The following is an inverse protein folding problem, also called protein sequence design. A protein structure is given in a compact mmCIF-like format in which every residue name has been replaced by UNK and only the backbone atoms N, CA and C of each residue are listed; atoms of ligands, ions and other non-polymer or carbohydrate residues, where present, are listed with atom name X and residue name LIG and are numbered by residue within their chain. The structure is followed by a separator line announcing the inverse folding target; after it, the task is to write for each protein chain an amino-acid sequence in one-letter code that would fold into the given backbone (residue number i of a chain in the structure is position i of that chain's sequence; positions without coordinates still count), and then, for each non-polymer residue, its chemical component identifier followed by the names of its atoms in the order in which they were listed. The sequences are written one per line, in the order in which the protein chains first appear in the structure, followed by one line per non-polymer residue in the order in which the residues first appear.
data_IF_389691100373
#
_entry.id   IF_389691100373
#
_cell.length_a   1.000
_cell.length_b   1.000
_cell.length_c   1.000
_cell.angle_alpha   90.00
_cell.angle_beta   90.00
_cell.angle_gamma   90.00
#
_symmetry.space_group_name_H-M   'P 1'
#
loop_
_entity.id
_entity.type
_entity.pdbx_description
1 polymer ?
#
# COMPACT_ATOMS: atom_id res chain seq x y z
N UNK A 1 -6.16 -10.31 -25.34
CA UNK A 1 -6.33 -8.64 -25.83
C UNK A 1 -5.20 -7.97 -26.15
N UNK A 2 -5.75 -6.71 -27.12
CA UNK A 2 -4.18 -5.97 -27.23
C UNK A 2 -3.76 -4.56 -26.36
N UNK A 3 -2.62 -4.50 -26.63
CA UNK A 3 -2.84 -3.40 -25.02
C UNK A 3 -3.24 -2.02 -25.32
N UNK A 4 -4.41 -1.89 -26.50
CA UNK A 4 -5.47 -0.97 -26.79
C UNK A 4 -6.51 -1.15 -25.83
N UNK A 5 -6.72 -2.68 -26.06
CA UNK A 5 -7.65 -2.69 -25.30
C UNK A 5 -7.74 -3.29 -23.64
N UNK A 6 -6.61 -3.90 -23.59
CA UNK A 6 -6.04 -3.72 -21.72
C UNK A 6 -5.82 -1.99 -21.51
N UNK A 7 -5.71 -1.36 -21.78
CA UNK A 7 -5.15 0.22 -21.49
C UNK A 7 -6.90 0.41 -21.82
N UNK A 8 -8.10 0.14 -22.46
CA UNK A 8 -9.26 0.98 -21.77
C UNK A 8 -10.10 0.15 -20.98
N UNK A 9 -9.71 -1.32 -20.93
CA UNK A 9 -10.18 -1.83 -19.53
C UNK A 9 -9.42 -1.27 -18.09
N UNK A 10 -8.44 -0.88 -18.31
CA UNK A 10 -7.85 -0.83 -16.77
C UNK A 10 -8.10 0.58 -16.61
N UNK A 11 -8.03 1.20 -17.53
CA UNK A 11 -8.25 3.06 -17.76
C UNK A 11 -6.71 3.64 -17.41
N UNK A 12 -5.37 2.53 -17.85
CA UNK A 12 -4.29 3.04 -17.83
C UNK A 12 -3.84 3.35 -19.22
N UNK A 13 -2.66 4.74 -19.98
CA UNK A 13 -2.61 5.04 -20.85
C UNK A 13 -1.52 4.09 -21.67
N UNK A 14 -1.52 3.76 -22.68
CA UNK A 14 -0.67 2.92 -23.18
C UNK A 14 0.89 3.05 -23.16
N UNK A 15 1.26 4.42 -23.01
CA UNK A 15 2.39 4.75 -23.02
C UNK A 15 3.05 4.62 -21.40
N UNK A 16 2.35 4.69 -20.42
CA UNK A 16 2.40 3.73 -18.84
C UNK A 16 2.28 2.41 -18.46
N UNK A 17 1.83 1.67 -19.73
CA UNK A 17 1.60 0.23 -19.66
C UNK A 17 2.75 -0.14 -20.05
N UNK A 18 3.57 0.49 -21.13
CA UNK A 18 4.61 -0.24 -22.12
C UNK A 18 5.86 0.35 -20.73
N UNK A 19 5.67 1.25 -20.31
CA UNK A 19 6.67 1.87 -18.99
C UNK A 19 6.26 0.99 -17.92
N UNK A 20 5.73 0.01 -17.62
CA UNK A 20 5.22 -0.49 -16.48
C UNK A 20 5.95 -2.22 -16.66
N UNK A 21 5.90 -2.54 -18.19
CA UNK A 21 6.35 -3.56 -18.52
C UNK A 21 7.68 -3.54 -18.76
N UNK A 22 7.98 -2.26 -19.17
CA UNK A 22 9.95 -2.11 -19.17
C UNK A 22 10.55 -2.03 -17.78
N UNK A 23 10.04 -1.55 -16.79
CA UNK A 23 10.13 -1.39 -15.37
C UNK A 23 10.00 -3.11 -14.73
N UNK A 24 9.07 -3.92 -15.48
CA UNK A 24 9.31 -5.63 -14.94
C UNK A 24 8.02 -5.46 -14.16
N UNK A 25 7.62 -4.22 -13.96
CA UNK A 25 5.85 -4.37 -12.74
C UNK A 25 4.90 -5.26 -13.08
N UNK A 26 4.89 -4.80 -14.65
CA UNK A 26 3.68 -6.06 -14.99
C UNK A 26 4.80 -7.00 -15.83
N UNK A 27 4.38 -8.51 -16.01
CA UNK A 27 4.65 -9.59 -16.78
C UNK A 27 4.65 -9.09 -18.18
N UNK A 28 5.00 -9.62 -19.41
CA UNK A 28 5.34 -9.30 -20.70
C UNK A 28 4.01 -10.49 -21.24
N UNK A 29 3.07 -9.66 -22.08
CA UNK A 29 1.87 -10.79 -23.03
C UNK A 29 2.96 -11.82 -23.69
N UNK A 30 1.47 -12.50 -24.25
CA UNK A 30 2.52 -13.47 -25.21
C UNK A 30 2.87 -13.25 -26.42
N UNK A 31 3.46 -12.70 -26.88
CA UNK A 31 3.96 -13.16 -28.29
C UNK A 31 3.66 -13.43 -29.37
N UNK A 32 2.53 -12.43 -30.13
CA UNK A 32 1.76 -13.51 -31.19
C UNK A 32 2.48 -13.06 -32.31
N UNK A 33 3.07 -12.46 -32.77
CA UNK A 33 3.86 -11.63 -33.91
C UNK A 33 4.89 -10.87 -33.47
N UNK A 34 6.18 -10.38 -34.18
CA UNK A 34 7.18 -9.32 -34.18
C UNK A 34 6.86 -7.95 -33.47
N UNK A 35 5.75 -7.60 -33.59
CA UNK A 35 5.30 -6.63 -32.93
C UNK A 35 4.12 -6.81 -32.34
N UNK A 36 3.39 -7.50 -31.70
CA UNK A 36 2.37 -7.94 -31.16
C UNK A 36 2.40 -9.16 -29.94
N UNK A 37 1.49 -7.95 -28.68
CA UNK A 37 1.30 -9.05 -27.88
C UNK A 37 -0.02 -9.17 -27.47
N UNK A 38 -0.08 -10.38 -26.82
CA UNK A 38 -1.28 -10.31 -26.50
C UNK A 38 -1.69 -10.43 -24.83
N UNK A 39 -2.44 -9.92 -24.42
CA UNK A 39 -2.43 -10.18 -22.99
C UNK A 39 -4.08 -10.55 -22.35
N UNK A 40 -4.25 -10.79 -20.88
CA UNK A 40 -5.65 -11.21 -19.99
C UNK A 40 -5.66 -10.55 -19.10
N UNK A 41 -6.29 -11.14 -18.35
CA UNK A 41 -7.05 -11.12 -16.57
C UNK A 41 -6.08 -10.39 -15.80
N UNK A 42 -5.04 -11.35 -15.93
CA UNK A 42 -3.93 -11.55 -15.06
C UNK A 42 -3.54 -10.52 -15.57
N UNK A 43 -2.85 -10.11 -16.33
CA UNK A 43 -2.42 -8.02 -16.90
C UNK A 43 -3.30 -6.94 -16.34
N UNK A 44 -4.42 -7.18 -16.07
CA UNK A 44 -5.47 -6.25 -15.62
C UNK A 44 -5.55 -6.34 -13.80
N UNK A 45 -5.39 -7.58 -13.43
CA UNK A 45 -5.39 -7.37 -11.95
C UNK A 45 -4.05 -7.04 -11.71
N UNK A 46 -2.65 -7.04 -12.55
CA UNK A 46 -1.47 -6.39 -11.75
C UNK A 46 -1.46 -5.30 -12.01
N UNK A 47 -1.91 -4.48 -13.71
CA UNK A 47 -2.17 -3.08 -13.74
C UNK A 47 -3.08 -2.64 -12.76
N UNK A 48 -4.16 -2.34 -12.43
CA UNK A 48 -4.38 -2.68 -10.67
C UNK A 48 -3.95 -2.71 -9.55
N UNK A 49 -3.14 -3.46 -9.49
CA UNK A 49 -2.16 -3.74 -7.93
C UNK A 49 -1.16 -2.90 -8.54
N UNK A 50 -0.50 -2.35 -9.57
CA UNK A 50 0.37 -1.44 -9.40
C UNK A 50 0.06 0.19 -9.52
N UNK A 51 -1.17 0.22 -9.94
CA UNK A 51 -1.70 1.78 -9.97
C UNK A 51 -2.05 1.54 -8.47
N UNK A 52 -2.25 0.75 -7.66
CA UNK A 52 -2.98 1.06 -6.12
C UNK A 52 -1.51 1.42 -5.53
N UNK A 53 -0.55 0.32 -5.41
CA UNK A 53 0.59 0.58 -4.71
C UNK A 53 1.30 1.84 -5.24
N UNK A 54 1.84 2.71 -6.50
CA UNK A 54 1.84 4.11 -6.81
C UNK A 54 1.20 5.17 -6.98
N UNK A 55 -0.30 5.02 -6.64
CA UNK A 55 -0.85 6.26 -6.33
C UNK A 55 -1.01 5.95 -5.11
N UNK A 56 -2.60 5.10 -4.70
CA UNK A 56 -2.69 5.14 -3.04
C UNK A 56 -2.03 5.29 -2.10
N UNK A 57 -0.89 4.20 -2.19
CA UNK A 57 -0.04 3.44 -1.75
C UNK A 57 1.16 4.12 -1.23
N UNK A 58 1.31 5.41 -2.54
CA UNK A 58 2.14 6.17 -2.36
C UNK A 58 3.80 5.60 -2.11
N UNK A 59 4.23 4.39 -3.04
CA UNK A 59 5.33 3.55 -2.78
C UNK A 59 6.07 3.82 -4.17
N UNK A 60 7.35 4.20 -4.00
CA UNK A 60 8.43 3.96 -4.99
C UNK A 60 7.97 3.29 -6.01
N UNK A 61 8.67 3.05 -7.63
CA UNK A 61 8.75 1.79 -8.04
C UNK A 61 9.69 0.56 -7.54
N UNK A 62 10.59 0.86 -6.84
CA UNK A 62 11.56 -0.15 -6.21
C UNK A 62 10.57 -0.60 -5.16
N UNK A 63 9.88 0.10 -4.05
CA UNK A 63 9.17 -0.48 -3.46
C UNK A 63 8.52 -1.35 -3.88
N UNK A 64 7.18 -0.75 -4.66
CA UNK A 64 6.71 -1.63 -5.46
C UNK A 64 6.66 -2.98 -5.99
N UNK A 65 7.93 -3.21 -6.77
CA UNK A 65 9.00 -4.24 -7.00
C UNK A 65 8.74 -5.71 -5.90
N UNK A 66 9.55 -5.08 -4.46
CA UNK A 66 9.39 -5.67 -3.44
C UNK A 66 8.26 -6.07 -2.47
N UNK A 67 7.00 -5.48 -2.94
CA UNK A 67 5.58 -5.89 -2.75
C UNK A 67 5.41 -6.87 -3.64
N UNK A 68 5.58 -6.42 -4.78
CA UNK A 68 4.86 -7.55 -5.68
C UNK A 68 5.69 -8.99 -5.49
N UNK A 69 7.01 -8.65 -5.57
CA UNK A 69 7.69 -10.26 -4.99
C UNK A 69 7.14 -10.81 -3.94
N UNK A 70 7.05 -10.29 -3.00
CA UNK A 70 6.28 -10.45 -1.97
C UNK A 70 5.14 -11.34 -1.90
N UNK A 71 4.39 -10.76 -2.73
CA UNK A 71 2.98 -11.39 -2.86
C UNK A 71 3.39 -12.63 -4.33
N UNK A 72 3.94 -12.75 -4.85
CA UNK A 72 4.46 -14.14 -5.85
C UNK A 72 5.56 -15.23 -4.75
N UNK A 73 6.35 -14.71 -3.95
CA UNK A 73 7.15 -15.63 -3.27
C UNK A 73 7.29 -15.36 -2.16
N UNK A 74 5.81 -15.61 -1.64
CA UNK A 74 5.43 -15.15 0.05
C UNK A 74 6.71 -16.22 1.00
N UNK A 75 7.47 -15.25 2.09
CA UNK A 75 8.30 -15.93 3.12
C UNK A 75 6.87 -17.20 3.95
N UNK A 76 7.89 -17.81 4.91
CA UNK A 76 7.18 -19.01 5.12
C UNK A 76 6.06 -18.48 6.67
N UNK A 77 6.54 -17.21 7.11
CA UNK A 77 5.90 -17.26 7.94
C UNK A 77 4.91 -15.52 8.07
N UNK A 78 3.99 -15.46 8.56
CA UNK A 78 3.34 -14.23 8.87
C UNK A 78 4.19 -13.36 9.58
N UNK A 79 4.59 -13.37 10.03
CA UNK A 79 5.42 -12.35 11.09
C UNK A 79 6.49 -11.87 9.99
N UNK A 80 7.61 -12.51 9.43
CA UNK A 80 8.25 -11.95 8.77
C UNK A 80 7.49 -11.25 7.50
N UNK A 81 6.07 -11.82 6.93
CA UNK A 81 5.44 -10.81 5.82
C UNK A 81 5.18 -9.68 6.47
N UNK A 82 4.80 -9.42 7.54
CA UNK A 82 4.86 -8.07 8.17
C UNK A 82 5.80 -7.54 8.51
N UNK A 83 6.51 -7.82 8.49
CA UNK A 83 8.02 -7.55 8.60
C UNK A 83 8.59 -7.14 6.83
N UNK A 84 8.47 -7.52 6.20
CA UNK A 84 8.51 -6.79 4.73
C UNK A 84 7.79 -5.70 4.51
N UNK A 85 6.47 -6.57 4.27
CA UNK A 85 5.44 -4.95 4.40
C UNK A 85 5.46 -3.52 4.71
N UNK A 86 6.05 -3.76 6.44
CA UNK A 86 6.37 -3.03 7.18
C UNK A 86 7.55 -1.78 6.33
N UNK A 87 8.68 -2.66 5.79
CA UNK A 87 9.51 -2.09 5.44
C UNK A 87 9.44 -1.60 3.86
N UNK A 88 8.34 -1.80 3.15
CA UNK A 88 8.40 -1.17 1.74
C UNK A 88 7.22 0.07 1.89
N UNK A 89 6.71 0.50 3.01
CA UNK A 89 6.16 1.76 3.59
C UNK A 89 7.01 2.68 3.86
N UNK A 90 7.46 3.83 3.28
CA UNK A 90 8.40 4.97 3.16
C UNK A 90 7.59 6.30 4.65
N UNK A 91 8.95 6.04 5.47
CA UNK A 91 8.21 6.94 6.43
C UNK A 91 9.50 6.45 7.10
N UNK A 92 9.37 8.24 8.66
CA UNK A 92 10.24 7.74 9.53
C UNK A 92 9.92 6.71 10.57
N UNK A 93 10.74 5.82 11.11
CA UNK A 93 9.97 5.08 12.37
C UNK A 93 9.77 6.21 13.71
N UNK A 94 9.37 5.18 14.46
CA UNK A 94 8.83 5.98 15.88
C UNK A 94 9.65 6.91 16.49
N UNK A 95 11.24 6.33 16.85
CA UNK A 95 12.26 7.42 17.19
C UNK A 95 12.63 8.41 15.90
N UNK A 96 12.12 8.37 15.05
CA UNK A 96 13.02 9.61 14.15
C UNK A 96 11.57 10.50 14.12
N UNK A 97 10.82 10.02 13.85
CA UNK A 97 9.18 11.44 14.25
C UNK A 97 9.25 11.85 15.38
N UNK A 98 9.50 11.14 16.86
CA UNK A 98 9.51 11.47 18.00
C UNK A 98 10.75 12.58 17.96
N UNK A 99 11.84 12.35 17.32
CA UNK A 99 13.73 13.22 17.62
C UNK A 99 12.57 14.57 16.67
N UNK A 100 11.84 14.26 15.68
CA UNK A 100 11.54 15.52 14.82
C UNK A 100 10.64 16.54 15.22
N UNK A 101 9.86 15.93 16.29
CA UNK A 101 9.02 17.12 17.31
C UNK A 101 10.02 17.56 18.13
N UNK A 102 11.14 16.76 18.54
CA UNK A 102 11.86 17.70 19.53
C UNK A 102 12.62 18.53 18.92
N UNK A 103 13.01 18.69 17.70
CA UNK A 103 13.96 19.43 17.11
C UNK A 103 13.19 20.54 16.40
N UNK A 104 11.63 20.40 16.34
CA UNK A 104 11.04 21.65 15.90
C UNK A 104 10.15 22.17 17.14
N UNK A 105 11.07 22.15 18.58
CA UNK A 105 10.19 22.35 19.37
C UNK A 105 8.71 22.47 19.79
N UNK A 106 8.43 21.29 19.48
CA UNK A 106 6.64 20.88 19.50
C UNK A 106 6.77 19.94 20.75
N UNK A 107 6.04 19.92 21.37
CA UNK A 107 5.94 19.43 22.82
C UNK A 107 4.38 18.76 22.50
N UNK A 108 4.39 17.43 22.85
CA UNK A 108 2.98 16.34 22.97
C UNK A 108 2.56 17.34 24.33
N UNK A 109 1.06 17.25 24.80
CA UNK A 109 0.31 16.90 25.57
C UNK A 109 0.13 16.20 26.38
N UNK A 110 0.18 16.37 27.52
CA UNK A 110 0.79 14.87 28.69
C UNK A 110 -0.09 14.19 28.20
N UNK A 111 0.05 12.90 27.93
CA UNK A 111 -0.52 11.64 27.77
C UNK A 111 -0.76 11.56 26.42
N UNK A 112 -0.80 12.30 25.54
CA UNK A 112 -0.99 12.10 24.29
C UNK A 112 -0.54 11.16 23.76
N UNK A 113 0.86 10.60 23.94
CA UNK A 113 1.61 9.34 23.16
C UNK A 113 0.55 8.07 23.91
N UNK A 114 0.47 7.99 25.30
CA UNK A 114 -0.68 6.90 25.60
C UNK A 114 -1.65 6.80 24.76
N UNK A 115 -2.38 7.41 24.22
CA UNK A 115 -3.48 7.59 23.91
C UNK A 115 -3.59 7.45 22.04
N UNK A 116 -2.89 8.21 21.53
CA UNK A 116 -2.08 7.40 20.35
C UNK A 116 -1.96 6.18 19.95
N UNK A 117 -0.85 5.83 21.17
CA UNK A 117 -0.37 3.96 21.40
C UNK A 117 -1.54 3.16 21.06
N UNK A 118 -2.80 3.48 22.15
CA UNK A 118 -3.39 2.57 22.90
C UNK A 118 -4.81 2.54 21.63
N UNK A 119 -5.08 3.39 20.62
CA UNK A 119 -5.63 3.08 19.65
C UNK A 119 -4.86 2.83 18.32
N UNK A 120 -3.83 3.06 18.07
CA UNK A 120 -2.85 1.99 17.07
C UNK A 120 -2.88 0.62 17.15
N UNK A 121 -2.68 0.01 18.78
CA UNK A 121 -2.37 -1.30 19.26
C UNK A 121 -3.97 -1.76 18.79
N UNK A 122 -5.19 -0.98 19.57
CA UNK A 122 -6.39 -1.57 18.69
C UNK A 122 -6.59 -1.92 17.42
N UNK A 123 -5.88 -0.85 16.72
CA UNK A 123 -6.06 -1.32 15.17
C UNK A 123 -5.30 -2.38 14.56
N UNK A 124 -4.00 -2.63 14.88
CA UNK A 124 -3.10 -3.38 14.37
C UNK A 124 -3.65 -4.76 15.50
N UNK A 125 -4.64 -4.85 16.78
CA UNK A 125 -5.17 -6.05 16.61
C UNK A 125 -6.63 -6.60 15.72
N UNK A 126 -7.05 -5.68 15.64
CA UNK A 126 -8.02 -5.63 14.74
C UNK A 126 -7.89 -6.40 13.55
N UNK A 127 -6.42 -5.58 12.17
CA UNK A 127 -5.82 -6.26 11.24
C UNK A 127 -5.56 -7.66 11.74
N UNK A 128 -4.71 -7.61 12.50
CA UNK A 128 -4.41 -9.28 12.71
C UNK A 128 -5.37 -10.48 13.19
N UNK A 129 -6.51 -9.81 13.66
CA UNK A 129 -7.43 -10.96 13.79
C UNK A 129 -8.20 -11.69 12.52
N UNK A 130 -8.05 -10.58 11.76
CA UNK A 130 -8.57 -10.55 10.51
C UNK A 130 -7.99 -11.03 8.84
N UNK A 131 -7.14 -11.48 9.31
CA UNK A 131 -5.71 -12.15 8.49
C UNK A 131 -6.34 -13.39 8.20
N UNK A 132 -6.40 -13.86 6.83
CA UNK A 132 -7.31 -15.26 6.47
C UNK A 132 -6.40 -16.03 7.03
N UNK A 133 -6.56 -17.17 7.10
CA UNK A 133 -6.47 -18.78 7.90
C UNK A 133 -6.29 -19.86 6.80
N UNK A 134 -7.47 -19.50 6.22
CA UNK A 134 -8.05 -20.41 5.51
C UNK A 134 -6.87 -20.55 3.90
N UNK A 135 -6.16 -19.52 3.51
CA UNK A 135 -5.72 -19.48 2.36
C UNK A 135 -4.79 -18.43 2.41
N UNK A 136 -3.30 -19.62 1.97
CA UNK A 136 -2.02 -18.72 2.48
C UNK A 136 -1.72 -17.13 1.17
N UNK A 137 -2.18 -17.69 0.07
CA UNK A 137 -2.28 -16.61 -0.48
C UNK A 137 -3.02 -15.57 -0.29
N UNK A 138 -4.38 -15.72 0.13
CA UNK A 138 -5.26 -14.71 0.56
C UNK A 138 -4.48 -13.78 1.43
N UNK A 139 -4.06 -14.60 3.07
CA UNK A 139 -3.40 -13.99 3.90
C UNK A 139 -2.25 -13.02 3.51
N UNK A 140 -0.98 -13.54 2.64
CA UNK A 140 0.01 -12.52 1.58
C UNK A 140 -0.63 -11.59 1.46
N UNK A 141 -1.91 -11.68 0.54
CA UNK A 141 -2.43 -10.27 0.27
C UNK A 141 -3.07 -9.69 1.30
N UNK A 142 -3.66 -10.19 2.05
CA UNK A 142 -4.19 -8.97 3.06
C UNK A 142 -3.11 -8.38 3.94
N UNK A 143 -2.10 -9.16 4.42
CA UNK A 143 -1.63 -8.14 4.72
C UNK A 143 -0.21 -7.33 4.34
N UNK A 144 -0.34 -7.40 3.17
CA UNK A 144 0.97 -6.99 2.03
C UNK A 144 0.15 -5.65 1.49
N UNK A 145 -0.88 -5.96 1.23
CA UNK A 145 -1.89 -5.18 0.71
C UNK A 145 -2.54 -4.09 1.85
N UNK A 146 -2.74 -4.73 2.92
CA UNK A 146 -3.51 -3.99 4.46
C UNK A 146 -2.45 -2.79 4.90
N UNK A 147 -1.03 -3.63 5.11
CA UNK A 147 0.30 -2.68 5.23
C UNK A 147 0.22 -1.30 4.28
N UNK A 148 0.21 -1.23 3.40
CA UNK A 148 0.56 -0.49 2.35
C UNK A 148 -0.46 0.47 1.90
N UNK A 149 -1.65 -0.27 1.99
CA UNK A 149 -2.75 0.66 1.75
C UNK A 149 -3.71 1.54 2.69
N UNK A 150 -3.74 0.74 3.81
CA UNK A 150 -4.16 1.00 5.06
C UNK A 150 -3.37 2.06 5.59
N UNK A 151 -2.77 2.51 5.77
CA UNK A 151 -1.95 3.49 6.20
C UNK A 151 -2.28 4.97 5.63
N UNK A 152 -2.74 5.39 4.22
CA UNK A 152 -3.11 6.26 4.27
C UNK A 152 -4.39 6.48 4.06
N UNK A 153 -5.05 5.62 4.65
CA UNK A 153 -6.55 5.70 4.95
C UNK A 153 -6.81 5.88 6.38
N UNK A 154 -5.74 5.43 7.19
CA UNK A 154 -5.98 6.01 8.44
C UNK A 154 -5.62 7.53 8.50
N UNK A 155 -4.36 7.57 8.27
CA UNK A 155 -4.30 9.34 8.20
C UNK A 155 -5.27 10.42 7.64
N UNK A 156 -6.21 9.64 6.41
CA UNK A 156 -7.37 10.36 6.02
C UNK A 156 -8.17 10.30 7.10
N UNK A 157 -8.66 9.07 7.25
CA UNK A 157 -9.57 9.15 8.42
C UNK A 157 -9.37 10.22 9.64
N UNK A 158 -7.90 10.15 10.35
CA UNK A 158 -7.79 10.71 11.02
C UNK A 158 -8.07 12.45 10.50
N UNK A 159 -7.36 12.86 9.71
CA UNK A 159 -8.05 14.59 9.19
C UNK A 159 -8.95 14.51 9.47
N UNK A 160 -9.52 14.00 9.04
CA UNK A 160 -11.72 14.10 9.00
C UNK A 160 -11.94 14.00 10.26
N UNK A 161 -11.71 13.26 11.26
CA UNK A 161 -12.11 13.34 12.51
C UNK A 161 -11.64 14.72 13.17
N UNK A 162 -10.58 15.11 12.73
CA UNK A 162 -9.74 16.61 13.51
C UNK A 162 -10.47 17.32 12.72
N UNK A 163 -11.26 17.51 11.80
CA UNK A 163 -11.99 18.53 10.88
C UNK A 163 -13.62 18.58 12.08
N UNK A 164 -13.96 17.57 11.92
CA UNK A 164 -15.83 17.33 12.58
C UNK A 164 -15.16 17.79 14.13
N UNK A 165 -13.77 17.71 14.90
CA UNK A 165 -13.39 17.74 16.41
C UNK A 165 -13.43 19.38 16.53
N UNK A 166 -13.00 20.09 15.23
CA UNK A 166 -12.53 21.48 15.15
C UNK A 166 -13.55 22.60 14.89
N UNK A 167 -14.70 21.40 13.74
CA UNK A 167 -15.85 22.76 13.91
C UNK A 167 -16.85 22.42 14.75
N UNK A 168 -16.70 21.39 16.13
CA UNK A 168 -18.18 21.19 17.38
C UNK A 168 -17.17 21.62 18.29
N UNK A 169 -15.97 22.58 18.73
CA UNK A 169 -14.96 23.21 19.23
C UNK A 169 -14.82 24.32 19.20
N UNK A 170 -14.75 24.52 18.01
CA UNK A 170 -14.36 26.09 17.12
C UNK A 170 -15.28 26.87 16.35
N UNK A 171 -16.19 26.10 15.66
CA UNK A 171 -17.40 26.28 14.25
C UNK A 171 -18.82 26.86 15.17
N UNK A 172 -18.59 28.10 16.08
CA UNK A 172 -20.16 28.92 16.50
C UNK A 172 -19.71 30.21 16.29
#
# INVERSE_FOLDING_TARGET
MRISELSAQTGVPVATIKFYLRESLVHEGVRTAATQAQYDESHVARLRLVRALLGPGGLSIAAAHRVIRTIEEPPESVHELLGVAATAVAGPNLKDALHGLEEAGFELPDGALDVYADHMRQIAQFEIDNVPTDSPTAAVRYVVLGTVLVEPLILALRREAEQEASARRFGG
#
